data_IF_445811395026
#
_entry.id   IF_445811395026
#
_cell.length_a   1.000
_cell.length_b   1.000
_cell.length_c   1.000
_cell.angle_alpha   90.00
_cell.angle_beta   90.00
_cell.angle_gamma   90.00
#
_symmetry.space_group_name_H-M   'P 1'
#
loop_
_entity.id
_entity.type
_entity.pdbx_description
1 polymer ?
#
# COMPACT_ATOMS: atom_id res chain seq x y z
N UNK A 1 10.98 27.89 27.55
CA UNK A 1 10.73 26.46 28.09
C UNK A 1 10.69 25.79 27.42
N UNK A 2 11.83 25.09 27.58
CA UNK A 2 12.21 23.81 26.71
C UNK A 2 11.36 22.95 26.40
N UNK A 3 11.71 21.95 25.13
CA UNK A 3 11.06 21.14 24.53
C UNK A 3 11.66 19.97 24.77
N UNK A 4 11.20 18.69 26.04
CA UNK A 4 11.59 17.86 25.91
C UNK A 4 11.56 16.62 24.53
N UNK A 5 12.57 16.28 24.33
CA UNK A 5 12.49 14.67 23.53
C UNK A 5 13.30 13.56 23.78
N UNK A 6 12.53 12.57 24.55
CA UNK A 6 13.45 11.35 25.00
C UNK A 6 13.79 10.35 24.45
N UNK A 7 14.62 10.62 23.32
CA UNK A 7 15.54 9.34 23.13
C UNK A 7 15.61 8.53 23.67
N UNK A 8 15.35 7.33 23.55
CA UNK A 8 15.60 6.19 24.54
C UNK A 8 16.63 4.97 23.69
N UNK A 9 17.83 5.33 24.24
CA UNK A 9 18.76 4.52 23.57
C UNK A 9 18.85 3.12 24.59
N UNK A 10 18.43 1.79 24.04
CA UNK A 10 18.89 0.73 24.93
C UNK A 10 19.94 0.22 23.87
N UNK A 11 21.25 0.29 24.48
CA UNK A 11 22.65 -0.53 24.34
C UNK A 11 22.36 -2.20 24.31
N UNK A 12 22.96 -2.66 23.23
CA UNK A 12 22.92 -4.24 23.38
C UNK A 12 24.28 -4.92 24.65
N UNK A 13 23.66 -5.49 24.88
CA UNK A 13 24.60 -6.83 25.94
C UNK A 13 24.97 -7.81 25.55
N UNK A 14 26.17 -8.33 25.88
CA UNK A 14 27.42 -9.38 24.99
C UNK A 14 26.77 -10.31 25.57
N UNK A 15 27.55 -11.46 23.97
CA UNK A 15 27.14 -13.08 24.84
C UNK A 15 28.33 -14.11 25.16
N UNK A 16 28.44 -14.67 25.81
CA UNK A 16 29.76 -15.29 26.92
C UNK A 16 30.46 -16.71 26.36
N UNK A 17 31.51 -16.46 26.52
CA UNK A 17 32.58 -17.13 26.17
C UNK A 17 32.65 -18.65 25.85
N UNK A 18 33.44 -19.11 25.05
CA UNK A 18 33.48 -20.91 24.69
C UNK A 18 35.06 -21.06 25.21
N UNK A 19 34.62 -22.85 25.46
CA UNK A 19 36.23 -23.24 25.92
C UNK A 19 36.80 -23.89 25.01
N UNK A 20 38.05 -23.43 24.53
CA UNK A 20 39.11 -24.00 24.01
C UNK A 20 39.63 -25.39 24.38
N UNK A 21 39.94 -26.35 24.10
CA UNK A 21 40.39 -27.55 24.19
C UNK A 21 41.25 -27.86 23.06
N UNK A 22 43.06 -28.24 23.05
CA UNK A 22 43.53 -28.13 22.33
C UNK A 22 43.53 -29.00 21.06
N UNK A 23 42.63 -29.30 19.86
CA UNK A 23 42.55 -30.18 18.87
C UNK A 23 43.43 -29.61 17.74
N UNK A 24 43.78 -30.55 16.84
CA UNK A 24 44.40 -30.28 15.48
C UNK A 24 44.20 -29.19 14.40
N UNK A 25 44.72 -28.39 14.21
CA UNK A 25 43.73 -27.74 12.62
C UNK A 25 42.75 -28.33 11.85
N UNK A 26 43.48 -29.31 11.21
CA UNK A 26 42.57 -30.58 10.53
C UNK A 26 41.30 -31.39 11.01
N UNK A 27 41.65 -31.59 13.13
CA UNK A 27 40.02 -31.93 13.66
C UNK A 27 39.56 -30.43 14.27
N UNK A 28 40.07 -29.61 14.49
CA UNK A 28 39.03 -27.91 14.43
C UNK A 28 38.07 -28.19 13.32
N UNK A 29 38.78 -28.24 11.82
CA UNK A 29 37.93 -27.83 11.09
C UNK A 29 37.24 -28.89 10.84
N UNK A 30 37.32 -29.93 11.12
CA UNK A 30 36.63 -30.85 11.18
C UNK A 30 35.48 -30.87 12.06
N UNK A 31 35.73 -30.79 13.41
CA UNK A 31 34.46 -30.30 14.08
C UNK A 31 33.59 -29.53 13.66
N UNK A 32 34.21 -28.18 13.14
CA UNK A 32 33.47 -27.15 12.49
C UNK A 32 32.48 -27.40 11.43
N UNK A 33 32.91 -28.38 10.44
CA UNK A 33 32.00 -28.85 9.11
C UNK A 33 30.76 -30.11 9.95
N UNK A 34 31.47 -30.85 10.88
CA UNK A 34 30.77 -31.79 11.44
C UNK A 34 29.42 -30.91 12.25
N UNK A 35 29.99 -30.08 12.98
CA UNK A 35 28.93 -29.35 13.78
C UNK A 35 27.79 -28.09 12.58
N UNK A 36 28.52 -27.90 11.57
CA UNK A 36 27.39 -27.11 10.75
C UNK A 36 26.97 -28.17 9.83
N UNK A 37 27.20 -29.25 9.66
CA UNK A 37 26.18 -30.26 9.43
C UNK A 37 25.16 -30.62 10.27
N UNK A 38 25.92 -31.55 11.29
CA UNK A 38 24.49 -31.56 12.74
C UNK A 38 23.82 -30.67 12.60
N UNK A 39 24.13 -28.77 12.70
CA UNK A 39 23.27 -28.03 12.52
C UNK A 39 22.76 -27.44 10.98
N UNK A 40 22.61 -28.03 10.17
CA UNK A 40 21.97 -28.15 9.11
C UNK A 40 20.16 -28.51 9.00
N UNK A 41 20.75 -29.93 9.53
CA UNK A 41 19.52 -30.65 10.05
C UNK A 41 18.27 -30.10 11.41
N UNK A 42 19.54 -29.58 12.15
CA UNK A 42 18.72 -29.21 13.35
C UNK A 42 18.67 -27.76 13.39
N UNK A 43 18.69 -26.44 12.53
CA UNK A 43 18.72 -24.85 12.46
C UNK A 43 17.90 -25.04 11.27
N UNK A 44 16.78 -24.19 11.49
CA UNK A 44 15.94 -23.91 10.48
C UNK A 44 16.77 -22.93 9.86
N UNK A 45 17.04 -22.80 8.74
CA UNK A 45 17.20 -21.77 8.17
C UNK A 45 16.80 -20.55 7.97
N UNK A 46 17.55 -19.53 8.30
CA UNK A 46 16.89 -18.37 8.93
C UNK A 46 16.13 -17.51 7.35
N UNK A 47 15.45 -18.56 7.41
CA UNK A 47 14.41 -18.42 6.13
C UNK A 47 13.96 -17.17 6.19
N UNK A 48 14.63 -15.82 5.42
CA UNK A 48 14.48 -14.22 5.22
C UNK A 48 12.49 -14.48 4.81
N UNK A 49 11.31 -13.75 5.08
CA UNK A 49 10.10 -13.59 4.97
C UNK A 49 9.86 -14.27 3.65
N UNK A 50 10.90 -14.12 2.43
CA UNK A 50 10.27 -14.03 0.93
C UNK A 50 10.91 -15.59 1.10
N UNK A 51 11.59 -16.45 1.51
CA UNK A 51 12.10 -17.57 1.72
C UNK A 51 11.00 -18.61 2.05
N UNK A 52 10.47 -17.64 3.28
CA UNK A 52 9.37 -18.51 4.34
C UNK A 52 8.51 -18.81 3.09
N UNK A 53 7.46 -17.57 2.89
CA UNK A 53 6.75 -17.72 1.98
C UNK A 53 6.75 -18.45 0.78
N UNK A 54 7.94 -18.64 0.07
CA UNK A 54 8.24 -19.40 -0.90
C UNK A 54 8.13 -20.74 -0.73
N UNK A 55 8.36 -21.20 0.66
CA UNK A 55 8.22 -22.64 0.85
C UNK A 55 6.93 -22.80 1.39
N UNK A 56 6.06 -21.88 1.90
CA UNK A 56 4.61 -22.03 2.46
C UNK A 56 3.62 -22.25 1.17
N UNK A 57 3.94 -21.22 0.02
CA UNK A 57 3.26 -21.28 -0.98
C UNK A 57 3.63 -23.06 -2.07
N UNK A 58 4.82 -23.48 -2.03
CA UNK A 58 4.99 -24.55 -2.61
C UNK A 58 4.51 -25.75 -1.39
N UNK A 59 4.36 -25.48 -0.41
CA UNK A 59 3.35 -26.55 0.63
C UNK A 59 1.99 -26.23 0.39
N UNK A 60 1.40 -24.90 0.23
CA UNK A 60 0.20 -25.03 -0.30
C UNK A 60 -0.63 -25.59 -1.60
N UNK A 61 0.51 -25.14 -2.46
CA UNK A 61 0.24 -26.02 -3.66
C UNK A 61 0.56 -27.16 -3.75
N UNK A 62 1.42 -27.63 -2.89
CA UNK A 62 1.03 -29.60 -2.78
C UNK A 62 -0.03 -30.15 -2.33
N UNK A 63 -0.49 -29.23 -1.06
CA UNK A 63 -1.87 -29.65 -0.23
C UNK A 63 -2.90 -29.42 -1.44
N UNK A 64 -3.15 -28.68 -2.04
CA UNK A 64 -4.19 -28.27 -3.36
C UNK A 64 -4.20 -29.35 -4.28
N UNK A 65 -2.80 -30.02 -4.84
CA UNK A 65 -2.58 -31.37 -5.63
C UNK A 65 -3.34 -32.41 -4.94
N UNK A 66 -3.20 -32.67 -3.53
CA UNK A 66 -3.65 -33.86 -2.69
C UNK A 66 -4.66 -33.58 -2.55
N UNK A 67 -5.46 -32.88 -3.00
CA UNK A 67 -7.02 -33.04 -3.15
C UNK A 67 -7.83 -33.14 -3.98
N UNK A 68 -6.92 -32.86 -5.39
CA UNK A 68 -7.56 -33.35 -6.73
C UNK A 68 -7.47 -34.58 -7.22
N UNK A 69 -6.46 -35.96 -6.69
CA UNK A 69 -6.48 -37.14 -6.78
C UNK A 69 -8.04 -37.40 -6.85
N UNK A 70 -8.84 -37.28 -7.89
CA UNK A 70 -10.48 -37.79 -8.09
C UNK A 70 -11.27 -38.81 -7.44
N UNK A 71 -11.83 -38.38 -6.36
CA UNK A 71 -12.78 -39.11 -6.01
C UNK A 71 -14.21 -38.86 -6.75
N UNK A 72 -14.44 -39.58 -7.76
CA UNK A 72 -15.71 -40.00 -8.73
C UNK A 72 -16.94 -40.03 -7.73
N UNK A 73 -17.63 -39.14 -7.08
CA UNK A 73 -18.92 -39.26 -6.83
C UNK A 73 -19.53 -37.85 -6.80
N UNK A 74 -20.82 -38.19 -7.22
CA UNK A 74 -22.17 -37.27 -7.61
C UNK A 74 -22.31 -36.18 -6.70
N UNK A 75 -22.80 -34.94 -7.10
CA UNK A 75 -23.47 -33.87 -6.31
C UNK A 75 -22.14 -32.99 -5.51
N UNK A 76 -21.83 -31.61 -6.00
CA UNK A 76 -21.89 -30.75 -5.54
C UNK A 76 -21.82 -29.55 -6.31
N UNK A 77 -22.67 -28.63 -6.21
CA UNK A 77 -23.36 -27.35 -6.62
C UNK A 77 -22.28 -26.74 -6.74
N UNK A 78 -21.60 -26.38 -7.45
CA UNK A 78 -20.35 -25.15 -7.69
C UNK A 78 -21.43 -24.47 -7.46
N UNK A 79 -21.03 -23.66 -6.97
CA UNK A 79 -21.25 -22.18 -5.96
C UNK A 79 -19.98 -21.42 -6.88
N UNK A 80 -20.29 -21.10 -7.99
CA UNK A 80 -19.44 -20.48 -9.15
C UNK A 80 -18.96 -19.16 -8.99
N UNK A 81 -17.83 -18.95 -8.40
CA UNK A 81 -16.64 -18.12 -8.05
C UNK A 81 -17.45 -17.23 -9.03
N UNK A 82 -17.78 -15.74 -8.45
CA UNK A 82 -18.36 -14.61 -9.54
C UNK A 82 -17.06 -14.01 -10.19
N UNK A 83 -17.31 -14.29 -11.35
CA UNK A 83 -16.32 -13.98 -12.96
C UNK A 83 -15.62 -13.21 -12.75
N UNK A 84 -14.27 -13.27 -12.72
CA UNK A 84 -12.96 -12.48 -12.43
C UNK A 84 -13.40 -10.91 -13.48
N UNK A 85 -13.18 -10.04 -13.42
CA UNK A 85 -12.97 -8.70 -14.18
C UNK A 85 -12.77 -9.29 -15.68
N UNK A 86 -10.98 -9.90 -15.51
CA UNK A 86 -10.81 -10.80 -17.07
C UNK A 86 -11.92 -11.46 -17.31
N UNK A 87 -12.50 -12.24 -16.68
CA UNK A 87 -13.47 -13.33 -17.73
C UNK A 87 -14.39 -12.53 -17.89
N UNK A 88 -14.93 -11.85 -17.08
CA UNK A 88 -16.33 -10.50 -17.39
C UNK A 88 -15.90 -10.02 -18.79
N UNK A 89 -14.53 -9.23 -18.67
CA UNK A 89 -13.84 -8.55 -19.84
C UNK A 89 -13.78 -9.73 -21.29
N UNK A 90 -13.44 -10.57 -21.03
CA UNK A 90 -13.80 -11.52 -22.24
C UNK A 90 -14.96 -12.05 -22.55
N UNK A 91 -15.98 -12.25 -21.61
CA UNK A 91 -17.10 -13.04 -22.15
C UNK A 91 -17.96 -11.64 -22.82
N UNK A 92 -17.55 -10.26 -22.66
CA UNK A 92 -18.12 -9.22 -23.07
C UNK A 92 -18.30 -9.06 -24.24
N UNK A 93 -18.87 -8.93 -25.20
CA UNK A 93 -19.50 -9.22 -26.77
C UNK A 93 -18.98 -8.15 -27.30
N UNK A 94 -19.44 -7.05 -26.57
CA UNK A 94 -19.01 -5.42 -26.93
C UNK A 94 -17.65 -4.96 -26.70
N UNK A 95 -17.08 -5.60 -25.93
CA UNK A 95 -15.35 -4.96 -25.47
C UNK A 95 -14.59 -6.11 -26.61
N UNK A 96 -15.17 -7.60 -26.68
CA UNK A 96 -14.40 -8.48 -27.26
C UNK A 96 -14.75 -7.80 -28.76
N UNK A 97 -16.19 -7.09 -29.33
CA UNK A 97 -16.05 -6.84 -30.82
C UNK A 97 -15.51 -5.35 -30.78
N UNK A 98 -15.42 -4.54 -29.88
CA UNK A 98 -14.35 -3.68 -30.23
C UNK A 98 -13.29 -3.48 -30.74
N UNK A 99 -12.01 -4.61 -29.89
CA UNK A 99 -11.18 -5.04 -29.42
C UNK A 99 -10.92 -6.00 -31.12
N UNK A 100 -11.36 -6.60 -30.91
CA UNK A 100 -11.54 -7.09 -32.75
C UNK A 100 -11.34 -6.20 -33.68
N UNK A 101 -12.56 -5.24 -34.00
CA UNK A 101 -11.93 -4.06 -34.95
C UNK A 101 -10.71 -3.29 -34.62
N UNK A 102 -10.48 -3.18 -33.51
CA UNK A 102 -9.33 -2.57 -33.60
C UNK A 102 -7.98 -3.22 -33.64
N UNK A 103 -8.05 -4.77 -33.31
CA UNK A 103 -6.69 -5.51 -33.87
C UNK A 103 -6.48 -5.68 -35.62
N UNK A 104 -7.64 -5.29 -35.87
CA UNK A 104 -7.73 -5.70 -37.68
C UNK A 104 -7.44 -4.16 -38.46
N UNK A 105 -7.39 -3.35 -37.72
CA UNK A 105 -6.85 -1.65 -38.23
C UNK A 105 -5.28 -2.17 -38.54
N UNK A 106 -5.18 -1.04 -39.31
CA UNK A 106 -3.58 -0.87 -40.00
C UNK A 106 -2.80 -0.48 -38.19
N UNK A 107 -1.62 -0.57 -38.57
CA UNK A 107 -0.92 0.63 -37.25
C UNK A 107 -0.87 1.99 -36.80
N UNK A 108 -0.61 2.50 -38.63
CA UNK A 108 -0.90 3.80 -38.14
C UNK A 108 -2.41 4.00 -37.86
N UNK A 109 -3.83 3.83 -38.22
CA UNK A 109 -4.72 3.74 -37.55
C UNK A 109 -5.13 3.52 -36.09
N UNK A 110 -4.17 2.20 -35.75
CA UNK A 110 -4.33 1.88 -34.40
C UNK A 110 -3.93 3.55 -33.69
N UNK A 111 -2.53 3.92 -34.14
CA UNK A 111 -1.81 5.00 -33.13
C UNK A 111 -2.18 5.74 -33.39
N UNK A 112 -3.17 6.29 -34.13
CA UNK A 112 -4.24 7.46 -34.55
C UNK A 112 -5.28 7.67 -33.78
N UNK A 113 -5.57 6.58 -33.69
CA UNK A 113 -7.07 6.11 -32.28
C UNK A 113 -6.36 6.06 -31.19
N UNK A 114 -5.42 5.28 -30.80
CA UNK A 114 -5.03 5.77 -29.46
C UNK A 114 -4.89 7.16 -28.74
N UNK A 115 -4.36 8.04 -30.00
CA UNK A 115 -3.57 9.38 -29.62
C UNK A 115 -4.89 9.99 -29.49
N UNK A 116 -5.93 9.65 -30.01
CA UNK A 116 -7.47 10.75 -30.17
C UNK A 116 -7.92 10.37 -28.34
N UNK A 117 -8.11 8.85 -28.43
CA UNK A 117 -8.19 8.67 -26.51
C UNK A 117 -7.48 9.28 -25.85
N UNK A 118 -6.21 9.28 -25.49
CA UNK A 118 -5.16 9.83 -25.21
C UNK A 118 -5.54 11.95 -25.11
N UNK A 119 -6.16 12.11 -25.71
CA UNK A 119 -6.19 13.79 -26.22
C UNK A 119 -7.65 14.03 -25.18
N UNK A 120 -8.54 12.80 -25.62
CA UNK A 120 -9.68 13.01 -24.95
C UNK A 120 -9.81 12.75 -23.16
N UNK A 121 -8.86 11.39 -23.08
CA UNK A 121 -8.74 11.18 -21.56
C UNK A 121 -8.22 12.62 -20.92
N UNK A 122 -7.13 13.18 -21.36
CA UNK A 122 -6.72 14.52 -20.76
C UNK A 122 -7.48 15.59 -20.97
N UNK A 123 -8.56 15.90 -21.23
CA UNK A 123 -9.67 16.91 -21.43
C UNK A 123 -10.69 17.02 -20.61
N UNK A 124 -10.83 15.76 -19.81
CA UNK A 124 -11.57 15.00 -18.59
C UNK A 124 -10.97 14.87 -17.60
N UNK A 125 -9.62 14.96 -17.37
CA UNK A 125 -8.82 15.14 -16.46
C UNK A 125 -8.51 16.86 -16.30
N UNK A 126 -8.55 17.27 -17.18
CA UNK A 126 -8.12 18.42 -17.16
C UNK A 126 -9.30 19.42 -16.24
N UNK A 127 -10.46 19.29 -16.50
CA UNK A 127 -12.17 19.32 -17.12
C UNK A 127 -12.21 19.03 -15.04
N UNK A 128 -12.00 18.15 -14.18
CA UNK A 128 -12.01 17.45 -13.19
C UNK A 128 -11.12 18.51 -12.32
N UNK A 129 -9.73 18.38 -12.81
CA UNK A 129 -8.84 19.06 -11.82
C UNK A 129 -9.22 20.79 -11.83
N UNK A 130 -9.98 21.62 -12.68
CA UNK A 130 -10.52 22.58 -12.82
C UNK A 130 -11.50 23.06 -11.90
N UNK A 131 -12.71 21.69 -11.46
CA UNK A 131 -13.88 22.00 -11.28
C UNK A 131 -13.72 21.92 -9.46
N UNK A 132 -12.29 20.92 -9.40
CA UNK A 132 -11.97 20.46 -7.79
C UNK A 132 -11.30 21.83 -7.28
N UNK A 133 -10.77 22.89 -8.21
CA UNK A 133 -9.81 23.83 -7.72
C UNK A 133 -10.66 25.14 -7.54
N UNK A 134 -11.99 24.85 -8.31
CA UNK A 134 -13.01 26.24 -8.32
C UNK A 134 -13.85 25.82 -6.54
N UNK A 135 -13.92 24.83 -6.36
CA UNK A 135 -14.50 24.17 -4.78
C UNK A 135 -13.68 24.82 -4.02
N UNK A 136 -12.65 23.88 -4.20
CA UNK A 136 -11.55 24.17 -2.65
C UNK A 136 -11.41 25.44 -2.73
N UNK A 137 -10.94 26.43 -3.23
CA UNK A 137 -10.95 28.12 -3.28
C UNK A 137 -12.46 29.10 -2.09
N UNK A 138 -13.44 28.06 -2.87
CA UNK A 138 -14.70 28.64 -2.46
C UNK A 138 -14.67 28.14 -0.32
N UNK A 139 -14.65 26.97 -0.12
CA UNK A 139 -13.92 26.75 1.39
C UNK A 139 -13.02 27.45 2.09
N UNK A 140 -12.11 27.73 1.27
CA UNK A 140 -11.21 28.07 1.88
C UNK A 140 -11.64 29.70 1.99
N UNK A 141 -12.34 30.77 1.12
CA UNK A 141 -12.61 32.03 1.45
C UNK A 141 -13.43 31.95 2.34
N UNK A 142 -14.33 30.80 2.45
CA UNK A 142 -15.49 30.72 3.53
C UNK A 142 -15.25 30.54 4.90
N UNK A 143 -14.45 29.71 5.46
CA UNK A 143 -13.80 29.34 6.25
C UNK A 143 -12.80 30.71 7.42
N UNK A 144 -12.34 31.72 6.41
CA UNK A 144 -10.84 33.01 6.43
C UNK A 144 -12.64 33.89 6.35
N UNK A 145 -12.99 34.14 6.05
CA UNK A 145 -14.36 35.21 6.45
C UNK A 145 -14.47 34.60 8.00
N UNK A 146 -15.20 33.82 7.96
CA UNK A 146 -15.91 33.16 9.01
C UNK A 146 -14.55 33.92 10.39
N UNK A 147 -13.52 33.11 10.57
CA UNK A 147 -12.00 33.41 11.47
C UNK A 147 -12.18 34.99 11.63
N UNK A 148 -11.76 35.76 10.31
CA UNK A 148 -11.83 37.35 10.20
C UNK A 148 -12.81 37.69 11.05
N UNK A 149 -14.27 37.68 10.55
CA UNK A 149 -15.18 38.19 11.17
C UNK A 149 -15.44 37.98 12.95
N UNK A 150 -15.09 36.69 13.07
CA UNK A 150 -15.21 36.26 14.74
C UNK A 150 -13.93 37.71 15.53
N UNK A 151 -13.05 37.29 14.84
CA UNK A 151 -11.43 38.04 15.54
C UNK A 151 -11.70 39.54 15.60
N UNK A 152 -12.24 40.15 14.02
CA UNK A 152 -12.86 41.77 14.64
C UNK A 152 -13.51 41.44 15.52
N UNK A 153 -14.83 40.81 15.47
CA UNK A 153 -15.81 41.46 16.72
C UNK A 153 -15.27 40.79 18.15
N UNK A 154 -14.58 40.27 18.14
CA UNK A 154 -13.97 39.45 19.30
C UNK A 154 -12.29 38.97 19.26
N UNK A 155 -11.30 40.27 19.85
CA UNK A 155 -10.15 39.70 19.08
C UNK A 155 -9.46 38.95 19.92
N UNK A 156 -9.70 38.94 21.35
CA UNK A 156 -9.13 37.51 22.40
C UNK A 156 -9.84 36.59 22.59
N UNK A 157 -11.12 36.36 22.18
CA UNK A 157 -12.00 35.33 22.54
C UNK A 157 -11.29 33.80 21.85
N UNK A 158 -12.10 32.64 22.22
CA UNK A 158 -11.52 31.28 21.18
C UNK A 158 -12.10 30.89 20.34
N UNK A 159 -11.99 31.08 19.06
CA UNK A 159 -12.76 30.56 18.37
C UNK A 159 -12.95 28.93 18.20
N UNK A 160 -14.03 28.57 18.23
CA UNK A 160 -14.73 27.32 18.61
C UNK A 160 -16.02 27.09 17.23
N UNK A 161 -15.45 25.51 16.35
CA UNK A 161 -16.24 25.38 15.12
C UNK A 161 -16.09 23.74 15.15
N UNK A 162 -17.33 23.04 14.33
CA UNK A 162 -16.93 21.61 14.10
C UNK A 162 -17.33 21.87 12.18
N UNK A 163 -16.30 20.93 12.05
CA UNK A 163 -16.21 20.74 10.90
C UNK A 163 -16.05 19.25 10.59
N UNK A 164 -16.84 18.64 9.39
CA UNK A 164 -17.62 17.99 8.57
C UNK A 164 -16.15 17.19 8.43
N UNK A 165 -15.47 17.48 7.52
CA UNK A 165 -14.51 17.07 6.46
C UNK A 165 -12.89 17.01 7.36
N UNK A 166 -12.25 16.22 7.33
CA UNK A 166 -10.29 16.68 7.46
C UNK A 166 -10.22 17.18 6.51
N UNK A 167 -10.35 17.29 5.77
CA UNK A 167 -9.97 18.46 5.38
C UNK A 167 -10.03 20.12 5.17
N UNK A 168 -11.34 20.16 5.30
CA UNK A 168 -11.95 21.58 6.19
C UNK A 168 -11.05 21.86 7.06
N UNK A 169 -10.75 20.77 8.02
CA UNK A 169 -9.97 21.02 9.27
C UNK A 169 -8.79 21.44 9.30
N UNK A 170 -7.81 20.54 7.82
CA UNK A 170 -6.58 21.07 7.39
C UNK A 170 -6.47 22.63 6.99
N UNK A 171 -7.29 22.95 6.67
CA UNK A 171 -7.34 24.60 5.59
C UNK A 171 -7.72 25.27 6.36
N UNK A 172 -8.39 25.24 7.62
CA UNK A 172 -8.85 26.18 8.27
C UNK A 172 -7.49 26.13 9.94
N UNK A 173 -6.81 24.79 9.86
CA UNK A 173 -5.19 24.94 10.18
C UNK A 173 -4.34 25.78 9.96
N UNK A 174 -4.40 25.44 8.20
CA UNK A 174 -3.50 26.23 7.89
C UNK A 174 -3.56 28.13 7.44
N UNK A 175 -5.00 28.45 7.58
CA UNK A 175 -5.53 30.07 7.73
C UNK A 175 -5.26 29.92 8.88
N UNK A 176 -5.12 29.25 10.10
CA UNK A 176 -4.92 29.80 11.56
C UNK A 176 -3.47 29.90 11.10
N UNK A 177 -2.63 29.22 10.84
CA UNK A 177 -1.10 29.35 10.52
C UNK A 177 -0.13 30.53 9.78
N UNK A 178 -1.28 30.44 8.55
CA UNK A 178 -1.10 31.81 7.89
C UNK A 178 -1.47 33.44 8.85
N UNK A 179 -2.09 32.91 9.59
CA UNK A 179 -2.94 34.63 10.45
C UNK A 179 -2.17 34.66 11.47
N UNK A 180 -0.98 33.54 11.78
CA UNK A 180 -0.32 33.33 13.70
C UNK A 180 -1.15 33.33 14.57
N UNK A 181 -2.30 32.68 14.50
CA UNK A 181 -3.09 31.91 15.31
C UNK A 181 -3.18 30.59 15.63
N UNK A 182 -3.08 30.33 16.76
CA UNK A 182 -2.93 28.96 17.51
C UNK A 182 -3.92 28.50 17.51
N UNK A 183 -3.88 27.00 16.62
CA UNK A 183 -5.05 25.74 16.51
C UNK A 183 -5.04 24.19 17.03
N UNK A 184 -5.85 24.10 17.38
CA UNK A 184 -5.78 22.63 18.23
C UNK A 184 -7.38 21.77 17.54
N UNK A 185 -7.09 20.61 16.95
CA UNK A 185 -8.31 19.88 17.07
C UNK A 185 -8.18 18.49 17.91
N UNK A 186 -9.68 17.97 18.59
CA UNK A 186 -9.90 16.98 18.92
C UNK A 186 -9.75 15.74 18.19
#
# INVERSE_FOLDING_TARGET
NSIFFSLIERRCSSLPNSPAKRVSPAKKKQFFISQAIRNSDLTPRAKGRKSQRRQENTRFLDNLLERDDCSKEDSDVHETASPSIFTEACTNENYVEYWSDFMNRSGEEQERLLALLEEEAQKTHFNKTHKDQREEKGVLEGLESGLLGFFVAHPNSVYITKLCSSYERLLLHAICQYMDLTSASE
#
